data_IF_223526759912
#
_entry.id   IF_223526759912
#
_cell.length_a   1.000
_cell.length_b   1.000
_cell.length_c   1.000
_cell.angle_alpha   90.00
_cell.angle_beta   90.00
_cell.angle_gamma   90.00
#
_symmetry.space_group_name_H-M   'P 1'
#
loop_
_entity.id
_entity.type
_entity.pdbx_description
1 polymer ?
#
# COMPACT_ATOMS: atom_id res chain seq x y z
N UNK A 1 32.76 9.14 -21.60
CA UNK A 1 31.66 8.51 -20.81
C UNK A 1 31.78 7.54 -18.91
N UNK A 2 33.58 7.66 -18.87
CA UNK A 2 33.85 7.58 -17.93
C UNK A 2 33.71 8.79 -16.65
N UNK A 3 34.39 9.92 -16.97
CA UNK A 3 33.79 11.28 -16.28
C UNK A 3 33.02 11.14 -15.38
N UNK A 4 31.40 10.96 -16.10
CA UNK A 4 30.65 11.34 -15.55
C UNK A 4 29.97 10.04 -14.87
N UNK A 5 30.31 9.03 -14.56
CA UNK A 5 30.28 7.55 -14.17
C UNK A 5 31.28 7.80 -12.46
N UNK A 6 32.59 7.99 -12.50
CA UNK A 6 33.54 8.83 -11.72
C UNK A 6 32.85 9.59 -10.80
N UNK A 7 32.27 10.63 -11.74
CA UNK A 7 31.85 12.00 -11.22
C UNK A 7 30.45 11.57 -10.13
N UNK A 8 29.31 10.43 -10.77
CA UNK A 8 28.73 10.27 -9.95
C UNK A 8 28.93 9.65 -8.98
N UNK A 9 29.28 7.89 -8.67
CA UNK A 9 30.26 7.65 -7.96
C UNK A 9 30.98 8.15 -6.64
N UNK A 10 31.10 9.75 -7.15
CA UNK A 10 32.23 10.34 -5.83
C UNK A 10 31.26 11.01 -5.34
N UNK A 11 29.99 11.02 -5.73
CA UNK A 11 28.56 12.27 -5.38
C UNK A 11 27.93 11.33 -4.56
N UNK A 12 27.70 9.87 -5.15
CA UNK A 12 27.64 8.58 -3.67
C UNK A 12 27.95 8.76 -2.88
N UNK A 13 29.38 8.70 -2.59
CA UNK A 13 30.00 8.49 -1.34
C UNK A 13 29.89 10.00 -0.33
N UNK A 14 30.39 10.82 -1.20
CA UNK A 14 30.07 12.43 -0.36
C UNK A 14 28.82 12.17 0.09
N UNK A 15 27.52 11.77 -0.57
CA UNK A 15 26.17 11.96 0.39
C UNK A 15 26.41 10.56 1.69
N UNK A 16 26.68 9.22 1.71
CA UNK A 16 27.27 8.23 2.63
C UNK A 16 28.32 9.47 3.63
N UNK A 17 29.16 9.97 3.33
CA UNK A 17 30.04 10.14 4.47
C UNK A 17 29.31 11.52 4.84
N UNK A 18 28.64 12.23 4.17
CA UNK A 18 27.85 13.55 4.82
C UNK A 18 26.73 13.02 5.90
N UNK A 19 25.96 11.66 5.55
CA UNK A 19 24.72 10.93 6.26
C UNK A 19 25.38 10.03 7.30
N UNK A 20 26.33 9.82 7.00
CA UNK A 20 27.05 9.14 8.69
C UNK A 20 27.56 10.17 9.47
N UNK A 21 28.03 11.52 9.23
CA UNK A 21 28.39 12.88 9.56
C UNK A 21 27.26 13.37 10.68
N UNK A 22 25.81 13.15 9.95
CA UNK A 22 24.87 13.84 10.36
C UNK A 22 24.05 12.84 11.66
N UNK A 23 23.99 11.60 11.54
CA UNK A 23 24.05 10.42 11.99
C UNK A 23 24.56 10.43 13.26
N UNK A 24 26.02 10.55 13.51
CA UNK A 24 27.16 10.69 14.46
C UNK A 24 26.58 11.69 15.65
N UNK A 25 26.15 13.41 14.55
CA UNK A 25 26.18 14.68 15.01
C UNK A 25 24.60 14.82 15.92
N UNK A 26 23.59 13.71 15.43
CA UNK A 26 22.91 13.48 15.75
C UNK A 26 22.60 12.51 17.00
N UNK A 27 23.50 12.04 17.24
CA UNK A 27 23.64 10.75 18.53
C UNK A 27 24.20 11.27 19.63
N UNK A 28 24.64 12.68 19.51
CA UNK A 28 25.62 13.81 20.49
C UNK A 28 23.79 13.82 21.34
N UNK A 29 23.31 13.93 22.64
CA UNK A 29 22.49 14.05 23.57
C UNK A 29 22.67 15.57 23.49
N UNK A 30 21.54 16.37 23.17
CA UNK A 30 20.85 17.66 23.54
C UNK A 30 19.85 17.19 24.70
N UNK A 31 20.67 17.48 25.99
CA UNK A 31 19.94 16.92 27.26
C UNK A 31 18.71 18.49 27.74
N UNK A 32 17.91 18.75 26.22
CA UNK A 32 16.55 19.49 26.67
C UNK A 32 15.75 19.13 25.55
N UNK A 33 15.66 18.19 25.34
CA UNK A 33 14.38 17.85 24.18
C UNK A 33 13.52 16.62 24.83
N UNK A 34 12.51 16.80 25.11
CA UNK A 34 11.39 16.49 25.77
C UNK A 34 10.79 15.60 24.57
N UNK A 35 10.31 14.17 24.66
CA UNK A 35 10.22 12.93 23.96
C UNK A 35 9.52 13.52 22.42
N UNK A 36 9.21 13.04 21.59
CA UNK A 36 8.05 12.66 20.71
C UNK A 36 9.05 11.54 19.53
N UNK A 37 8.09 10.66 19.37
CA UNK A 37 7.90 9.84 17.80
C UNK A 37 9.01 8.68 16.99
N UNK A 38 8.50 7.45 16.83
CA UNK A 38 9.71 6.58 15.93
C UNK A 38 10.62 7.35 15.63
N UNK A 39 11.61 6.45 16.07
CA UNK A 39 13.35 6.65 16.45
C UNK A 39 13.68 6.83 15.06
N UNK A 40 13.81 8.00 14.70
CA UNK A 40 14.76 8.26 13.46
C UNK A 40 15.98 7.88 13.03
N UNK A 41 16.93 7.62 13.98
CA UNK A 41 18.19 6.85 14.18
C UNK A 41 17.54 5.58 13.51
N UNK A 42 16.54 4.64 14.33
CA UNK A 42 16.28 3.36 13.53
C UNK A 42 15.75 3.17 11.86
N UNK A 43 15.00 4.28 11.56
CA UNK A 43 14.71 4.25 10.11
C UNK A 43 15.98 4.54 9.47
N UNK A 44 16.54 5.60 9.66
CA UNK A 44 18.05 6.01 8.99
C UNK A 44 19.31 4.78 8.99
N UNK A 45 19.24 4.05 9.93
CA UNK A 45 19.90 3.17 10.18
C UNK A 45 19.55 1.21 9.03
N UNK A 46 17.76 1.38 9.11
CA UNK A 46 17.27 0.42 8.15
C UNK A 46 17.78 0.92 6.90
N UNK A 47 17.81 2.45 6.42
CA UNK A 47 17.94 2.60 5.11
C UNK A 47 19.05 2.77 4.54
N UNK A 48 20.30 2.53 5.65
CA UNK A 48 21.48 2.42 5.53
C UNK A 48 21.59 0.80 5.03
N UNK A 49 21.38 -0.08 6.02
CA UNK A 49 21.61 -1.20 5.64
C UNK A 49 21.19 -1.32 4.09
N UNK A 50 20.17 -1.17 3.94
CA UNK A 50 19.25 -1.28 2.18
C UNK A 50 19.98 -1.25 1.22
N UNK A 51 20.78 0.32 1.53
CA UNK A 51 22.00 0.59 0.63
C UNK A 51 23.59 -0.17 0.80
N UNK A 52 23.97 -0.44 2.42
CA UNK A 52 25.17 -1.45 2.04
C UNK A 52 24.78 -2.37 1.10
N UNK A 53 23.39 -3.35 1.19
CA UNK A 53 23.03 -4.49 0.68
C UNK A 53 22.92 -4.18 -1.01
N UNK A 54 22.69 -3.31 -1.27
CA UNK A 54 22.84 -2.96 -2.80
C UNK A 54 24.27 -2.69 -3.12
N UNK A 55 24.95 -1.92 -2.61
CA UNK A 55 26.60 -2.42 -2.91
C UNK A 55 27.11 -2.95 -3.11
N UNK A 56 26.89 -4.25 -1.88
CA UNK A 56 27.60 -5.41 -1.84
C UNK A 56 27.18 -6.43 -2.51
N UNK A 57 25.81 -6.20 -2.69
CA UNK A 57 25.15 -7.23 -4.17
C UNK A 57 25.78 -6.63 -5.68
N UNK A 58 26.22 -5.65 -5.80
CA UNK A 58 26.71 -4.56 -6.94
C UNK A 58 27.85 -4.97 -7.43
N UNK A 59 28.72 -5.18 -5.61
CA UNK A 59 30.28 -6.17 -5.75
C UNK A 59 30.63 -7.30 -6.00
N UNK A 60 29.38 -8.08 -5.87
CA UNK A 60 29.26 -9.74 -6.69
C UNK A 60 29.60 -9.79 -7.67
N UNK A 61 28.52 -8.75 -8.39
CA UNK A 61 27.86 -8.67 -9.68
C UNK A 61 28.98 -8.67 -10.81
N UNK A 62 30.09 -7.69 -10.52
CA UNK A 62 31.05 -7.75 -11.39
C UNK A 62 32.16 -8.80 -11.95
N UNK A 63 31.94 -10.15 -10.98
CA UNK A 63 32.47 -10.89 -10.89
C UNK A 63 31.93 -11.98 -11.50
N UNK A 64 30.50 -12.48 -12.47
CA UNK A 64 30.02 -13.05 -12.76
C UNK A 64 29.27 -12.14 -13.64
N UNK A 65 29.19 -13.10 -15.09
CA UNK A 65 28.61 -12.46 -16.19
C UNK A 65 27.61 -13.36 -17.33
N UNK A 66 27.72 -14.29 -16.05
CA UNK A 66 26.54 -15.26 -17.18
C UNK A 66 25.44 -15.67 -16.28
N UNK A 67 24.41 -14.85 -16.03
CA UNK A 67 22.93 -15.38 -15.21
C UNK A 67 21.77 -15.15 -16.22
N UNK A 68 21.10 -15.39 -16.68
CA UNK A 68 19.68 -15.14 -17.76
C UNK A 68 18.71 -14.28 -17.22
N UNK A 69 18.44 -13.32 -17.50
CA UNK A 69 17.55 -11.80 -17.38
C UNK A 69 15.91 -12.87 -17.05
N UNK A 70 15.84 -13.81 -16.03
CA UNK A 70 14.37 -14.81 -16.60
C UNK A 70 13.35 -14.53 -15.72
N UNK A 71 13.49 -13.32 -14.51
CA UNK A 71 12.93 -13.38 -13.41
C UNK A 71 11.70 -11.97 -13.56
N UNK A 72 10.60 -12.04 -13.42
CA UNK A 72 9.68 -10.98 -13.53
C UNK A 72 10.04 -10.15 -12.29
N UNK A 73 9.70 -9.13 -11.57
CA UNK A 73 10.23 -8.21 -9.80
C UNK A 73 8.13 -7.93 -10.18
N UNK A 74 8.51 -8.22 -9.15
CA UNK A 74 6.94 -7.69 -8.60
C UNK A 74 7.05 -6.97 -7.15
N UNK A 75 6.60 -5.53 -6.49
CA UNK A 75 6.89 -5.20 -5.46
C UNK A 75 5.40 -4.49 -5.20
N UNK A 76 4.46 -5.20 -4.17
CA UNK A 76 3.45 -4.37 -3.74
C UNK A 76 3.33 -3.36 -2.44
N UNK A 77 2.43 -2.90 -2.37
CA UNK A 77 2.01 -1.69 -1.35
C UNK A 77 0.98 -1.28 -1.19
N UNK A 78 0.72 -0.97 0.34
CA UNK A 78 -1.27 -0.21 0.59
C UNK A 78 -0.86 0.77 0.95
N UNK A 79 -0.64 1.86 0.29
CA UNK A 79 -0.80 3.13 0.44
C UNK A 79 -2.10 3.85 1.48
N UNK A 80 -1.70 4.54 2.55
CA UNK A 80 -3.07 5.28 3.10
C UNK A 80 -4.04 5.89 2.09
N UNK A 81 -5.21 5.27 2.33
CA UNK A 81 -6.31 6.10 1.67
C UNK A 81 -6.34 6.04 0.32
N UNK A 82 -5.60 5.50 -0.26
CA UNK A 82 -5.66 4.57 -1.72
C UNK A 82 -5.83 3.17 -1.77
N UNK A 83 -6.37 2.78 -3.17
CA UNK A 83 -6.45 1.49 -3.21
C UNK A 83 -4.64 1.37 -3.44
N UNK A 84 -4.83 -0.48 -3.08
CA UNK A 84 -3.37 -0.93 -3.04
C UNK A 84 -2.66 -1.30 -4.21
N UNK A 85 -1.20 -0.87 -4.18
CA UNK A 85 -0.64 -0.28 -5.27
C UNK A 85 0.55 -1.65 -5.77
N UNK A 86 0.32 -2.06 -6.91
CA UNK A 86 1.74 -3.55 -7.10
C UNK A 86 2.44 -2.36 -8.19
N UNK A 87 3.89 -3.16 -8.51
CA UNK A 87 4.55 -2.38 -9.78
C UNK A 87 5.00 -3.73 -9.84
N UNK A 88 5.46 -3.90 -11.56
CA UNK A 88 5.26 -5.00 -11.88
C UNK A 88 6.96 -5.11 -13.03
N UNK A 89 8.12 -5.18 -12.94
CA UNK A 89 9.25 -5.14 -13.83
C UNK A 89 9.12 -6.68 -14.39
N UNK A 90 8.82 -6.99 -15.95
CA UNK A 90 8.98 -7.71 -16.33
C UNK A 90 9.72 -7.80 -17.53
N UNK A 91 10.96 -8.98 -17.91
CA UNK A 91 12.08 -8.47 -19.14
C UNK A 91 11.26 -8.06 -20.21
N UNK A 92 11.65 -7.48 -21.18
CA UNK A 92 11.58 -7.34 -22.56
C UNK A 92 11.89 -8.36 -23.49
N UNK A 93 11.07 -8.72 -24.48
CA UNK A 93 11.42 -9.65 -26.17
C UNK A 93 12.63 -9.83 -26.24
N UNK A 94 13.36 -8.45 -26.41
CA UNK A 94 14.39 -8.04 -26.63
C UNK A 94 15.68 -8.62 -25.94
N UNK A 95 15.58 -8.65 -24.50
CA UNK A 95 16.93 -9.04 -23.33
C UNK A 95 17.43 -7.73 -23.15
N UNK A 96 17.19 -6.67 -24.06
CA UNK A 96 17.57 -5.22 -23.55
C UNK A 96 16.73 -4.31 -22.74
N UNK A 97 15.42 -4.66 -23.01
CA UNK A 97 14.36 -3.87 -22.63
C UNK A 97 13.71 -4.49 -21.23
N UNK A 98 13.04 -3.47 -20.72
CA UNK A 98 11.52 -4.08 -19.39
C UNK A 98 10.84 -3.02 -19.91
N UNK A 99 10.31 -3.69 -19.36
CA UNK A 99 8.61 -3.44 -19.38
C UNK A 99 8.38 -2.84 -17.80
N UNK A 100 8.08 -1.71 -17.72
CA UNK A 100 7.32 -0.86 -16.10
C UNK A 100 5.56 -1.28 -16.04
N UNK A 101 5.44 -1.57 -15.19
CA UNK A 101 3.53 -1.78 -14.99
C UNK A 101 2.95 -1.21 -13.82
N UNK A 102 2.76 0.39 -13.34
CA UNK A 102 2.07 0.11 -12.36
C UNK A 102 0.46 -0.06 -12.43
N UNK A 103 0.27 -0.48 -11.44
CA UNK A 103 -1.22 -1.36 -11.29
C UNK A 103 -1.91 -0.49 -10.19
N UNK A 104 -2.89 -0.69 -10.16
CA UNK A 104 -4.15 -0.13 -9.14
C UNK A 104 -5.67 -1.25 -8.48
N UNK A 105 -5.27 -1.93 -7.25
CA UNK A 105 -6.52 -2.47 -6.92
C UNK A 105 -7.73 -2.05 -7.42
N UNK A 106 -8.66 -2.58 -8.18
CA UNK A 106 -10.10 -2.11 -8.17
C UNK A 106 -11.12 -2.61 -7.17
N UNK A 107 -10.74 -3.47 -6.16
CA UNK A 107 -11.65 -4.34 -5.35
C UNK A 107 -11.76 -5.60 -6.00
N UNK A 108 -11.47 -5.78 -7.19
CA UNK A 108 -11.83 -7.24 -7.64
C UNK A 108 -10.54 -7.92 -8.47
N UNK A 109 -9.59 -6.65 -9.46
CA UNK A 109 -8.27 -7.06 -9.61
C UNK A 109 -7.09 -5.91 -9.63
N UNK A 110 -6.16 -6.15 -10.75
CA UNK A 110 -5.32 -5.32 -10.44
C UNK A 110 -5.50 -4.23 -12.37
N UNK A 111 -5.75 -3.29 -11.96
CA UNK A 111 -5.86 -2.32 -13.11
C UNK A 111 -4.89 -1.51 -13.39
N UNK A 112 -4.32 -1.59 -15.08
CA UNK A 112 -2.94 -1.13 -15.74
C UNK A 112 -3.09 0.55 -15.31
N UNK A 113 -2.54 1.12 -14.68
CA UNK A 113 -2.45 3.01 -14.07
C UNK A 113 -1.61 3.62 -15.24
N UNK A 114 -0.44 2.91 -15.23
CA UNK A 114 0.42 3.43 -16.49
C UNK A 114 1.45 2.00 -16.91
N UNK A 115 2.28 2.23 -18.16
CA UNK A 115 3.20 1.32 -18.80
C UNK A 115 4.06 2.04 -19.61
N UNK A 116 5.48 1.98 -19.28
CA UNK A 116 6.82 2.43 -19.58
C UNK A 116 7.51 1.43 -20.27
N UNK A 117 7.97 1.97 -20.94
CA UNK A 117 9.67 0.79 -21.56
C UNK A 117 10.80 1.38 -20.70
N UNK A 118 11.56 0.43 -20.18
CA UNK A 118 12.93 1.08 -19.31
C UNK A 118 14.32 -0.01 -19.98
N UNK A 119 14.42 0.79 -20.73
CA UNK A 119 16.27 0.98 -21.28
C UNK A 119 16.92 1.23 -20.09
N UNK A 120 18.46 0.17 -20.29
CA UNK A 120 19.82 0.78 -19.41
C UNK A 120 18.97 0.34 -18.07
N UNK A 121 18.57 -0.75 -17.55
CA UNK A 121 18.54 -1.29 -16.54
C UNK A 121 19.58 -1.52 -15.53
N UNK A 122 20.41 -0.60 -14.66
CA UNK A 122 21.18 -1.38 -13.71
C UNK A 122 21.01 -1.74 -12.84
N UNK A 123 19.61 -2.39 -12.58
CA UNK A 123 19.25 -3.42 -11.45
C UNK A 123 19.08 -4.89 -12.01
N UNK A 124 19.50 -6.17 -12.29
CA UNK A 124 18.56 -7.36 -12.70
C UNK A 124 18.14 -7.76 -11.68
N UNK A 125 16.95 -8.52 -11.77
CA UNK A 125 16.07 -8.96 -10.70
C UNK A 125 16.83 -10.51 -10.59
N UNK A 126 16.99 -10.92 -9.47
CA UNK A 126 17.46 -12.50 -8.69
C UNK A 126 17.25 -13.74 -9.75
N UNK A 127 17.59 -14.43 -9.97
CA UNK A 127 16.96 -15.39 -10.88
C UNK A 127 15.99 -16.43 -9.52
N UNK A 128 15.93 -16.41 -8.90
CA UNK A 128 15.39 -17.00 -8.20
C UNK A 128 14.85 -16.23 -7.22
N UNK A 129 13.12 -15.79 -6.86
CA UNK A 129 12.29 -15.33 -6.11
C UNK A 129 12.95 -15.19 -4.44
N UNK A 130 13.69 -14.19 -3.89
CA UNK A 130 14.06 -14.22 -2.68
C UNK A 130 13.27 -14.15 -1.41
N UNK A 131 11.71 -14.14 -2.16
CA UNK A 131 10.55 -13.37 -1.55
C UNK A 131 9.24 -14.59 -2.40
N UNK A 132 8.42 -14.93 -1.19
CA UNK A 132 7.10 -15.23 -1.87
C UNK A 132 6.72 -14.20 -3.28
N UNK A 133 5.63 -14.78 -4.07
CA UNK A 133 4.83 -13.24 -4.79
C UNK A 133 3.70 -12.69 -3.83
N UNK A 134 3.92 -11.78 -3.93
CA UNK A 134 2.93 -10.73 -3.10
C UNK A 134 1.29 -11.60 -3.29
N UNK A 135 0.79 -11.72 -2.10
CA UNK A 135 -0.75 -11.92 -2.27
C UNK A 135 -1.29 -11.00 -2.66
N UNK A 136 -2.64 -11.07 -3.89
CA UNK A 136 -3.40 -10.41 -4.26
C UNK A 136 -4.50 -9.70 -2.88
N UNK A 137 -4.83 -8.84 -3.11
CA UNK A 137 -5.45 -8.23 -1.67
C UNK A 137 -6.84 -9.25 -1.90
N UNK A 138 -7.86 -8.90 -0.42
CA UNK A 138 -9.23 -9.98 -0.77
C UNK A 138 -9.99 -9.06 -1.59
N UNK A 139 -11.11 -9.47 -2.43
CA UNK A 139 -11.81 -8.49 -3.49
C UNK A 139 -13.26 -8.57 -2.38
N UNK A 140 -13.90 -7.35 -3.32
CA UNK A 140 -14.96 -6.82 -2.31
C UNK A 140 -16.05 -8.12 -2.14
N UNK A 141 -16.60 -8.68 -2.79
CA UNK A 141 -16.72 -9.98 -2.38
C UNK A 141 -16.77 -10.87 -1.41
N UNK A 142 -15.36 -11.00 -1.44
CA UNK A 142 -14.66 -12.15 -0.35
C UNK A 142 -14.93 -11.42 0.99
N UNK A 143 -15.22 -9.92 0.88
CA UNK A 143 -14.91 -9.00 2.46
C UNK A 143 -16.75 -9.09 2.71
N UNK A 144 -17.36 -9.07 1.32
CA UNK A 144 -19.11 -8.88 2.00
C UNK A 144 -19.18 -10.57 2.38
N UNK A 145 -18.58 -10.95 2.06
CA UNK A 145 -19.29 -12.38 2.37
C UNK A 145 -18.49 -13.08 3.66
N UNK A 146 -17.56 -12.30 4.64
CA UNK A 146 -17.23 -11.95 5.92
C UNK A 146 -17.82 -11.33 6.53
N UNK A 147 -18.23 -10.26 6.37
CA UNK A 147 -19.21 -9.70 7.14
C UNK A 147 -21.01 -10.03 7.67
N UNK A 148 -21.11 -10.97 5.95
CA UNK A 148 -22.73 -11.26 6.08
C UNK A 148 -22.97 -12.81 7.31
N UNK A 149 -24.06 -12.79 7.67
CA UNK A 149 -24.18 -13.55 8.99
C UNK A 149 -23.72 -12.97 10.29
N UNK A 150 -23.28 -11.89 10.08
CA UNK A 150 -22.25 -11.57 11.55
C UNK A 150 -22.76 -10.64 12.62
N UNK A 151 -23.90 -10.04 12.09
CA UNK A 151 -25.18 -9.24 12.39
C UNK A 151 -25.27 -9.89 14.17
N UNK A 152 -25.39 -10.98 14.05
CA UNK A 152 -26.14 -11.69 15.50
C UNK A 152 -25.33 -12.01 16.31
N UNK A 153 -23.92 -11.81 16.34
CA UNK A 153 -22.40 -11.81 17.05
C UNK A 153 -22.75 -10.00 18.13
N UNK A 154 -22.75 -10.58 19.15
CA UNK A 154 -22.55 -8.70 19.93
C UNK A 154 -21.96 -8.05 19.32
N UNK A 155 -20.62 -8.61 18.89
CA UNK A 155 -19.88 -7.36 17.92
C UNK A 155 -19.92 -8.26 16.51
N UNK A 156 -20.36 -7.70 15.72
CA UNK A 156 -20.58 -7.92 14.47
C UNK A 156 -19.47 -7.02 13.44
N UNK A 157 -18.68 -8.38 12.72
CA UNK A 157 -17.88 -7.32 11.48
C UNK A 157 -18.61 -6.99 10.49
N UNK A 158 -17.73 -5.55 10.11
CA UNK A 158 -18.53 -4.62 9.41
C UNK A 158 -16.95 -4.00 8.41
N UNK A 159 -17.28 -3.62 7.43
CA UNK A 159 -16.25 -2.96 6.44
C UNK A 159 -16.10 -1.46 6.86
N UNK A 160 -14.96 -1.34 7.16
CA UNK A 160 -15.03 0.54 7.78
C UNK A 160 -13.70 0.82 6.30
N UNK A 161 -13.99 2.14 5.32
CA UNK A 161 -13.04 2.33 4.64
C UNK A 161 -12.91 3.99 5.47
N UNK A 162 -11.77 3.88 5.21
CA UNK A 162 -11.09 5.22 5.78
C UNK A 162 -11.47 6.59 4.76
N UNK A 163 -11.50 7.47 6.51
CA UNK A 163 -11.92 8.68 6.42
C UNK A 163 -10.53 9.20 4.92
N UNK A 164 -10.92 10.52 3.79
CA UNK A 164 -10.06 10.84 3.67
C UNK A 164 -10.12 12.75 3.48
N UNK A 165 -9.53 13.17 2.70
CA UNK A 165 -9.64 14.50 2.88
C UNK A 165 -10.98 15.24 2.78
N UNK A 166 -11.91 14.89 1.87
CA UNK A 166 -13.27 15.25 1.48
C UNK A 166 -14.44 14.32 1.82
N UNK A 167 -13.99 13.10 2.62
CA UNK A 167 -15.30 12.02 3.20
C UNK A 167 -14.55 11.61 4.24
N UNK A 168 -15.47 11.44 5.38
CA UNK A 168 -15.30 10.54 6.81
C UNK A 168 -15.51 9.34 6.53
N UNK A 169 -15.07 8.95 7.66
CA UNK A 169 -15.23 7.39 7.94
C UNK A 169 -16.51 6.52 7.16
N UNK A 170 -16.23 5.95 6.58
CA UNK A 170 -17.09 4.91 5.95
C UNK A 170 -17.49 3.33 6.81
N UNK A 171 -18.59 3.38 7.08
CA UNK A 171 -18.92 2.05 7.56
C UNK A 171 -19.30 0.89 7.41
N UNK A 172 -19.61 0.20 6.57
CA UNK A 172 -20.61 -0.85 6.12
C UNK A 172 -20.68 -2.15 6.74
N UNK A 173 -22.12 -2.39 7.20
CA UNK A 173 -22.82 -3.38 8.11
C UNK A 173 -23.74 -4.24 7.42
N UNK A 174 -23.49 -5.24 7.34
CA UNK A 174 -24.59 -6.31 6.54
C UNK A 174 -26.01 -7.18 7.92
N UNK A 175 -26.48 -6.10 8.06
CA UNK A 175 -28.10 -6.28 8.67
C UNK A 175 -28.97 -6.92 8.37
N UNK A 176 -28.77 -8.36 8.94
CA UNK A 176 -30.07 -9.28 8.81
C UNK A 176 -29.77 -9.40 7.26
N UNK A 177 -28.57 -9.60 6.33
CA UNK A 177 -28.14 -9.81 4.82
C UNK A 177 -28.11 -9.03 3.96
N UNK A 178 -28.71 -7.37 4.68
CA UNK A 178 -29.11 -6.23 3.80
C UNK A 178 -27.96 -5.72 4.37
N UNK A 179 -26.96 -5.12 3.05
CA UNK A 179 -25.76 -3.79 3.28
C UNK A 179 -26.45 -2.88 3.92
N UNK A 180 -25.49 -1.93 4.25
CA UNK A 180 -26.11 -0.59 4.84
C UNK A 180 -24.65 -0.02 4.96
N UNK A 181 -24.89 1.53 4.38
CA UNK A 181 -23.37 1.70 4.45
C UNK A 181 -23.94 3.22 5.11
N UNK A 182 -22.80 3.47 5.82
CA UNK A 182 -23.11 4.98 6.68
C UNK A 182 -21.90 5.62 7.15
N UNK A 183 -21.88 7.02 6.60
CA UNK A 183 -20.34 8.11 7.10
C UNK A 183 -21.03 8.16 8.64
N UNK A 184 -19.63 8.39 9.47
CA UNK A 184 -19.60 8.54 10.33
C UNK A 184 -19.99 9.71 11.20
N UNK A 185 -19.98 11.18 9.82
CA UNK A 185 -21.23 12.00 10.77
C UNK A 185 -21.82 12.17 10.10
N UNK A 186 -22.69 11.50 9.07
CA UNK A 186 -23.83 11.27 8.38
C UNK A 186 -24.96 10.67 9.65
N UNK A 187 -25.79 11.35 9.43
CA UNK A 187 -27.50 11.14 10.27
C UNK A 187 -27.73 9.72 10.23
N UNK A 188 -27.70 9.51 8.79
CA UNK A 188 -28.71 9.01 7.94
C UNK A 188 -27.89 7.49 7.24
N UNK A 189 -28.25 6.33 7.15
CA UNK A 189 -27.49 5.13 6.46
C UNK A 189 -27.93 4.91 5.25
N UNK A 190 -27.93 4.57 4.36
CA UNK A 190 -28.56 3.97 2.64
C UNK A 190 -27.83 2.30 2.44
N UNK A 191 -28.98 1.83 2.08
CA UNK A 191 -29.19 0.33 1.39
C UNK A 191 -28.03 0.32 -0.10
N UNK A 192 -27.07 -0.21 0.32
CA UNK A 192 -26.16 -0.66 -1.34
C UNK A 192 -26.68 -1.78 -1.70
N UNK A 193 -27.33 -0.96 -2.79
CA UNK A 193 -28.71 -2.56 -3.74
C UNK A 193 -27.48 -2.66 -4.85
N UNK A 194 -26.29 -2.17 -5.03
CA UNK A 194 -25.68 -2.43 -6.01
C UNK A 194 -24.45 -2.42 -6.11
N UNK A 195 -23.11 -3.42 -6.20
CA UNK A 195 -22.46 -3.94 -5.38
C UNK A 195 -20.88 -3.13 -6.42
N UNK A 196 -21.62 -2.39 -7.51
CA UNK A 196 -20.57 -1.50 -8.14
C UNK A 196 -20.55 -0.49 -7.74
N UNK A 197 -21.38 0.48 -6.57
CA UNK A 197 -21.58 1.34 -5.68
C UNK A 197 -19.89 1.26 -4.59
N UNK A 198 -19.54 0.20 -4.32
CA UNK A 198 -18.36 -0.61 -3.35
C UNK A 198 -17.23 -0.47 -3.87
N UNK A 199 -17.16 -0.96 -5.43
CA UNK A 199 -15.87 -1.11 -6.11
C UNK A 199 -15.67 0.89 -6.22
N UNK A 200 -16.59 1.55 -6.33
CA UNK A 200 -16.84 3.25 -6.69
C UNK A 200 -15.95 3.73 -5.30
N UNK A 201 -16.60 3.12 -4.04
CA UNK A 201 -15.53 3.61 -2.77
C UNK A 201 -14.78 3.10 -2.44
N UNK A 202 -14.23 1.75 -2.90
CA UNK A 202 -12.71 1.31 -3.00
C UNK A 202 -11.71 2.22 -3.82
N UNK A 203 -12.40 2.54 -4.97
CA UNK A 203 -11.38 3.63 -5.98
C UNK A 203 -11.01 4.76 -5.08
N UNK A 204 -12.25 5.22 -4.26
CA UNK A 204 -12.08 7.07 -3.62
C UNK A 204 -11.14 6.77 -2.46
N UNK A 205 -11.27 6.01 -1.59
CA UNK A 205 -10.95 6.01 0.32
C UNK A 205 -10.28 4.78 -0.17
N UNK A 206 -9.67 3.80 -1.07
CA UNK A 206 -8.93 2.84 -0.66
C UNK A 206 -9.62 1.29 -0.26
N UNK A 207 -8.91 -0.02 -0.05
CA UNK A 207 -9.48 -1.08 0.48
C UNK A 207 -9.98 -0.93 1.59
N UNK A 208 -11.36 -1.02 1.60
CA UNK A 208 -11.74 -1.11 3.31
C UNK A 208 -11.08 -1.88 4.16
N UNK A 209 -11.17 -2.43 5.25
CA UNK A 209 -11.03 -3.16 6.54
C UNK A 209 -11.64 -3.65 6.97
N UNK A 210 -11.98 -5.56 7.87
CA UNK A 210 -12.39 -5.63 8.53
C UNK A 210 -12.20 -5.01 10.09
N UNK A 211 -13.23 -4.63 10.17
CA UNK A 211 -13.22 -4.72 11.80
C UNK A 211 -14.43 -4.61 13.02
N UNK A 212 -14.79 -4.99 14.09
CA UNK A 212 -15.66 -5.37 14.87
C UNK A 212 -16.18 -3.41 14.69
N UNK A 213 -17.70 -3.95 15.17
CA UNK A 213 -18.32 -2.75 15.28
C UNK A 213 -18.32 -1.73 16.42
N UNK A 214 -17.74 -2.33 17.38
CA UNK A 214 -17.40 -2.23 18.71
C UNK A 214 -15.55 -1.12 18.45
N UNK A 215 -15.10 -1.35 17.45
CA UNK A 215 -14.08 -0.72 17.23
C UNK A 215 -14.06 0.66 16.34
N UNK A 216 -15.15 1.02 16.12
CA UNK A 216 -15.75 1.92 15.12
C UNK A 216 -16.35 3.14 16.09
N UNK A 217 -16.63 4.22 15.71
CA UNK A 217 -17.50 5.45 16.43
C UNK A 217 -18.86 4.74 16.15
N UNK A 218 -19.55 4.35 15.63
CA UNK A 218 -20.33 3.28 15.33
C UNK A 218 -21.10 2.47 16.19
N UNK A 219 -22.50 1.92 16.12
CA UNK A 219 -23.53 0.86 17.24
C UNK A 219 -24.48 0.98 16.45
N UNK A 220 -25.07 -0.22 16.68
CA UNK A 220 -26.27 -1.52 16.17
C UNK A 220 -27.46 -0.32 15.75
N UNK A 221 -27.56 0.84 16.89
CA UNK A 221 -28.60 1.90 16.64
C UNK A 221 -28.22 3.03 15.56
N UNK A 222 -27.09 2.68 14.99
CA UNK A 222 -27.24 3.78 13.51
C UNK A 222 -27.10 3.03 12.28
N UNK A 223 -27.49 1.64 12.69
CA UNK A 223 -27.73 0.80 11.53
C UNK A 223 -29.50 0.10 11.23
N UNK A 224 -30.03 0.27 12.50
CA UNK A 224 -30.95 -0.65 12.88
C UNK A 224 -32.21 0.21 12.60
N UNK A 225 -32.56 1.91 13.02
CA UNK A 225 -33.92 2.11 12.77
C UNK A 225 -34.01 2.00 10.90
N UNK A 226 -35.62 2.46 10.58
CA UNK A 226 -35.60 2.60 9.03
C UNK A 226 -35.28 3.83 8.29
N UNK A 227 -34.66 3.61 6.99
CA UNK A 227 -34.03 5.17 6.19
C UNK A 227 -35.49 5.59 6.52
N UNK A 228 -35.02 6.77 7.05
CA UNK A 228 -36.31 7.73 6.71
C UNK A 228 -36.13 8.04 5.25
N UNK A 229 -37.41 7.67 4.68
CA UNK A 229 -37.58 7.74 3.04
C UNK A 229 -37.90 9.56 2.98
N UNK A 230 -37.06 9.48 1.98
CA UNK A 230 -37.07 11.08 1.21
C UNK A 230 -38.48 11.88 1.30
N UNK A 231 -38.66 12.66 2.60
CA UNK A 231 -39.90 13.28 2.73
C UNK A 231 -39.05 14.32 1.20
N UNK A 232 -40.22 14.51 0.25
CA UNK A 232 -40.05 15.02 -0.97
C UNK A 232 -40.06 16.73 -0.41
N UNK A 233 -39.34 17.48 -0.25
CA UNK A 233 -39.27 18.58 -0.73
C UNK A 233 -38.63 19.07 -1.80
#
# INVERSE_FOLDING_TARGET
MTDSYQRALATLRDLDARIHRQLEAAATPDETATTPAADPLATLRRARSQIDAALFAHHHRTADRTRPSTGSCVLQWDPPQTPPRRLVLDPGSDGDSWTRRELEWTGDGWRVCSRDTVADVAISAPAEPRYPDPVDPPSIDTLLDWIRGSWTNPDPAVLVFAATATTEQGVLAAVDDELRYREADSHRWFTVTDTEELYHHCQQQGQPTVQPLSETALTRQHFTPSPLTNDSE
#
